data_IF_848310377352
#
_entry.id   IF_848310377352
#
_cell.length_a   1.000
_cell.length_b   1.000
_cell.length_c   1.000
_cell.angle_alpha   90.00
_cell.angle_beta   90.00
_cell.angle_gamma   90.00
#
_symmetry.space_group_name_H-M   'P 1'
#
loop_
_entity.id
_entity.type
_entity.pdbx_description
1 polymer ?
#
# COMPACT_ATOMS: atom_id res chain seq x y z
N UNK A 1 -18.69 -23.32 5.06
CA UNK A 1 -17.67 -22.25 5.04
C UNK A 1 -17.20 -21.89 3.65
N UNK A 2 -17.89 -20.85 3.26
CA UNK A 2 -17.87 -20.42 1.73
C UNK A 2 -15.87 -20.08 2.02
N UNK A 3 -15.21 -20.90 1.59
CA UNK A 3 -13.79 -20.38 0.90
C UNK A 3 -13.68 -19.11 0.32
N UNK A 4 -13.06 -17.95 1.33
CA UNK A 4 -12.77 -16.37 1.04
C UNK A 4 -12.01 -16.92 -0.07
N UNK A 5 -11.55 -16.24 -1.42
CA UNK A 5 -10.77 -16.16 -2.06
C UNK A 5 -9.32 -15.00 -1.94
N UNK A 6 -8.12 -16.35 -1.87
CA UNK A 6 -7.13 -15.05 -1.20
C UNK A 6 -6.50 -14.07 -1.86
N UNK A 7 -6.23 -12.86 -1.91
CA UNK A 7 -5.60 -12.01 -2.68
C UNK A 7 -4.37 -11.77 -1.63
N UNK A 8 -3.90 -10.70 -2.28
CA UNK A 8 -2.54 -9.90 -2.16
C UNK A 8 -3.16 -8.39 -1.49
N UNK A 9 -3.24 -8.35 -0.43
CA UNK A 9 -3.57 -6.85 0.18
C UNK A 9 -2.51 -5.97 -0.53
N UNK A 10 -2.74 -4.88 -0.94
CA UNK A 10 -1.77 -4.36 -1.76
C UNK A 10 -1.82 -2.80 -1.32
N UNK A 11 -1.31 -2.12 -0.40
CA UNK A 11 -1.47 -0.43 -0.37
C UNK A 11 -0.19 0.27 -1.29
N UNK A 12 -0.79 0.77 -2.16
CA UNK A 12 0.24 2.14 -2.76
C UNK A 12 0.52 3.22 -2.07
N UNK A 13 1.26 3.78 -1.94
CA UNK A 13 1.89 5.13 -1.48
C UNK A 13 2.46 6.14 -2.27
N UNK A 14 1.46 6.95 -2.89
CA UNK A 14 2.69 8.16 -3.87
C UNK A 14 2.96 9.20 -3.14
N UNK A 15 4.76 8.86 -3.14
CA UNK A 15 5.02 9.77 -2.46
C UNK A 15 5.23 11.40 -2.73
N UNK A 16 4.97 11.83 -3.77
CA UNK A 16 4.62 13.29 -4.06
C UNK A 16 3.19 13.45 -3.91
N UNK A 17 2.01 13.34 -3.98
CA UNK A 17 0.97 13.80 -3.63
C UNK A 17 0.52 13.03 -2.07
N UNK A 18 1.25 12.64 -1.88
CA UNK A 18 1.18 12.17 -0.23
C UNK A 18 -0.02 11.56 -0.04
N UNK A 19 -0.36 10.70 -0.85
CA UNK A 19 -1.84 9.85 -0.91
C UNK A 19 -1.48 8.27 -0.65
N UNK A 20 -2.79 7.10 0.15
CA UNK A 20 -2.32 6.24 -0.13
C UNK A 20 -3.86 5.18 -0.75
N UNK A 21 -3.48 4.16 -1.48
CA UNK A 21 -4.89 3.45 -2.22
C UNK A 21 -4.54 2.24 -1.56
N UNK A 22 -5.88 1.49 -1.92
CA UNK A 22 -5.23 0.01 -1.48
C UNK A 22 -6.23 -0.47 -2.11
N UNK A 23 -6.01 -1.99 -2.88
CA UNK A 23 -6.22 -2.73 -3.71
C UNK A 23 -5.92 -4.44 -3.20
N UNK A 24 -7.11 -5.02 -3.82
CA UNK A 24 -6.46 -6.44 -3.61
C UNK A 24 -6.17 -7.24 -4.77
N UNK A 25 -5.22 -8.24 -5.48
CA UNK A 25 -4.59 -8.48 -6.36
C UNK A 25 -5.00 -10.52 -6.28
N UNK A 26 -5.62 -10.70 -7.21
CA UNK A 26 -5.89 -12.17 -7.43
C UNK A 26 -5.00 -13.57 -7.38
N UNK A 27 -4.78 -14.60 -7.55
CA UNK A 27 -4.12 -15.28 -7.63
C UNK A 27 -3.91 -15.19 -9.36
N UNK A 28 -4.69 -14.58 -9.92
CA UNK A 28 -4.19 -14.70 -11.75
C UNK A 28 -4.05 -13.47 -11.94
N UNK A 29 -3.68 -12.57 -10.79
CA UNK A 29 -3.36 -11.16 -11.30
C UNK A 29 -4.21 -10.25 -11.35
N UNK A 30 -5.03 -10.21 -11.22
CA UNK A 30 -6.59 -9.29 -11.24
C UNK A 30 -6.84 -8.36 -10.13
N UNK A 31 -5.92 -7.06 -10.60
CA UNK A 31 -6.11 -5.75 -9.50
C UNK A 31 -7.63 -5.55 -9.20
N UNK A 32 -8.03 -5.07 -7.94
CA UNK A 32 -9.44 -5.13 -7.59
C UNK A 32 -9.40 -3.91 -6.31
N UNK A 33 -9.88 -2.81 -7.33
CA UNK A 33 -9.58 -1.23 -6.34
C UNK A 33 -10.68 -1.30 -5.03
N UNK A 34 -9.80 -1.07 -3.66
CA UNK A 34 -10.77 -0.92 -2.59
C UNK A 34 -11.22 0.31 -2.69
N UNK A 35 -10.08 1.20 -1.84
CA UNK A 35 -10.18 2.45 -0.92
C UNK A 35 -8.83 3.11 -2.02
N UNK A 36 -9.15 4.72 -1.84
CA UNK A 36 -8.35 5.85 -2.04
C UNK A 36 -8.36 7.01 -1.17
N UNK A 37 -7.57 7.30 -0.88
CA UNK A 37 -7.54 9.34 -0.23
C UNK A 37 -7.74 10.06 -1.47
N UNK A 38 -7.97 11.52 -0.61
CA UNK A 38 -7.46 12.60 -1.63
C UNK A 38 -5.51 12.46 -1.73
N UNK A 39 -5.16 13.31 -2.35
CA UNK A 39 -3.89 14.08 -2.24
C UNK A 39 -3.69 14.93 -0.86
N UNK A 40 -2.92 14.46 -0.16
CA UNK A 40 -2.47 15.33 1.00
C UNK A 40 -2.72 14.27 2.52
N UNK A 41 -3.09 13.24 1.96
CA UNK A 41 -3.49 12.35 3.51
C UNK A 41 -2.28 12.20 4.06
N UNK A 42 -1.13 13.05 3.78
CA UNK A 42 -0.16 12.17 4.64
C UNK A 42 0.73 13.72 4.93
N UNK A 43 0.19 15.16 4.51
CA UNK A 43 0.39 16.69 4.81
C UNK A 43 0.84 16.74 6.13
N UNK A 44 -0.01 15.90 7.57
CA UNK A 44 0.84 16.13 8.97
C UNK A 44 2.14 15.61 9.29
N UNK A 45 2.70 14.69 8.56
CA UNK A 45 4.01 13.80 8.68
C UNK A 45 5.39 15.19 8.31
N UNK A 46 4.57 16.28 7.03
CA UNK A 46 6.11 17.14 6.91
C UNK A 46 6.08 18.01 7.67
N UNK A 47 7.93 17.76 8.27
CA UNK A 47 8.67 18.62 9.13
C UNK A 47 8.31 18.57 10.70
N UNK A 48 7.99 17.33 11.02
CA UNK A 48 8.09 16.68 12.76
C UNK A 48 9.08 15.47 12.50
N UNK A 49 9.56 15.66 14.03
CA UNK A 49 10.54 14.47 14.28
C UNK A 49 10.69 13.27 13.64
N UNK A 50 11.60 12.11 13.20
CA UNK A 50 11.65 10.96 12.51
C UNK A 50 10.41 10.22 13.43
N UNK A 51 10.45 10.29 14.59
CA UNK A 51 9.67 9.26 15.77
C UNK A 51 8.06 9.64 15.58
N UNK A 52 7.96 11.07 15.55
CA UNK A 52 6.82 11.61 14.91
C UNK A 52 6.07 11.08 13.78
N UNK A 53 6.58 11.29 12.76
CA UNK A 53 6.70 10.85 11.40
C UNK A 53 6.26 8.97 11.63
N UNK A 54 6.73 8.55 12.04
CA UNK A 54 6.66 7.51 11.67
C UNK A 54 5.45 6.87 13.06
N UNK A 55 5.36 6.89 14.15
CA UNK A 55 4.28 7.18 14.61
C UNK A 55 2.94 7.61 14.14
N UNK A 56 2.57 8.79 13.20
CA UNK A 56 1.84 8.65 12.47
C UNK A 56 1.73 8.20 11.23
N UNK A 57 2.84 7.57 10.77
CA UNK A 57 2.18 6.53 9.60
C UNK A 57 2.01 5.22 10.28
N UNK A 58 2.74 4.62 11.38
CA UNK A 58 1.74 3.76 11.79
C UNK A 58 0.46 3.12 11.86
N UNK A 59 0.03 4.50 12.94
CA UNK A 59 -1.69 4.90 12.69
C UNK A 59 -2.25 4.49 11.74
N UNK A 60 -2.02 5.77 11.01
CA UNK A 60 -2.24 5.59 9.42
C UNK A 60 -3.13 4.50 8.96
N UNK A 61 -1.53 3.77 8.44
CA UNK A 61 -1.05 2.56 7.61
C UNK A 61 -2.21 1.78 8.03
N UNK A 62 -1.83 1.12 9.68
CA UNK A 62 -2.43 0.16 10.58
C UNK A 62 -4.05 0.55 9.96
N UNK A 63 -4.33 1.93 10.08
CA UNK A 63 -6.28 2.14 9.70
C UNK A 63 -5.94 1.53 8.17
N UNK A 64 -5.10 2.00 6.96
CA UNK A 64 -5.73 1.37 5.87
C UNK A 64 -6.06 -0.19 5.84
N UNK A 65 -5.10 -0.84 6.40
CA UNK A 65 -4.66 -2.35 6.39
C UNK A 65 -6.40 -2.51 7.04
N UNK A 66 -6.55 -2.24 8.02
CA UNK A 66 -8.10 -2.41 8.54
C UNK A 66 -9.47 -2.09 7.51
N UNK A 67 -9.16 -1.08 6.97
CA UNK A 67 -9.97 -0.87 6.14
C UNK A 67 -10.50 -1.54 4.53
N UNK A 68 -9.18 -1.91 4.41
CA UNK A 68 -8.55 -3.01 3.02
C UNK A 68 -9.08 -4.40 3.52
N UNK A 69 -8.91 -4.73 4.74
CA UNK A 69 -9.27 -5.65 4.90
C UNK A 69 -10.85 -5.97 5.04
N UNK A 70 -11.91 -4.87 5.63
CA UNK A 70 -13.47 -4.93 5.42
C UNK A 70 -13.62 -4.78 4.25
N UNK A 71 -12.87 -3.90 3.11
CA UNK A 71 -13.90 -4.34 2.11
C UNK A 71 -13.35 -5.21 1.42
N UNK A 72 -12.45 -6.02 1.57
CA UNK A 72 -12.02 -7.73 0.77
C UNK A 72 -12.75 -8.31 1.46
N UNK A 73 -13.40 -8.51 2.83
CA UNK A 73 -14.43 -9.43 3.29
C UNK A 73 -15.75 -9.26 2.86
N UNK A 74 -16.39 -7.95 2.82
CA UNK A 74 -17.59 -7.90 1.71
C UNK A 74 -17.31 -8.28 0.23
N UNK A 75 -16.45 -8.61 -0.34
CA UNK A 75 -16.46 -9.03 -1.35
C UNK A 75 -16.07 -10.74 -1.39
N UNK A 76 -15.67 -11.36 -0.26
CA UNK A 76 -15.94 -12.55 -0.33
C UNK A 76 -13.99 -13.01 -0.41
N UNK A 77 -13.08 -11.71 -0.11
CA UNK A 77 -11.87 -11.89 -0.37
C UNK A 77 -11.14 -12.37 1.15
N UNK A 78 -10.15 -12.45 1.04
CA UNK A 78 -9.31 -12.69 2.36
C UNK A 78 -7.53 -12.76 1.87
N UNK A 79 -6.98 -11.50 2.68
CA UNK A 79 -5.60 -11.27 2.57
C UNK A 79 -4.81 -12.59 2.70
N UNK A 80 -3.97 -12.99 1.74
CA UNK A 80 -2.81 -14.33 2.16
C UNK A 80 -1.22 -13.62 2.79
N UNK A 81 -1.21 -12.39 1.95
CA UNK A 81 -0.05 -11.68 2.40
C UNK A 81 -0.46 -10.21 2.14
N UNK A 82 0.11 -8.84 2.96
CA UNK A 82 -0.14 -7.50 2.78
C UNK A 82 1.47 -7.05 2.57
N UNK A 83 1.29 -6.53 0.85
CA UNK A 83 2.04 -5.65 0.18
C UNK A 83 2.05 -3.99 0.69
N UNK A 84 2.87 -3.91 1.03
CA UNK A 84 3.20 -2.52 0.77
C UNK A 84 4.06 -1.91 -0.80
N UNK A 85 3.58 -0.39 -1.21
CA UNK A 85 4.38 -0.63 -2.61
C UNK A 85 4.33 1.35 -2.58
N UNK A 86 5.93 1.88 -2.32
CA UNK A 86 5.75 3.12 -2.57
C UNK A 86 6.41 3.50 -3.95
N UNK A 87 6.33 4.61 -4.70
CA UNK A 87 6.78 4.90 -6.15
C UNK A 87 7.85 5.31 -5.74
N UNK A 88 8.64 5.71 -4.60
CA UNK A 88 9.72 6.39 -3.95
C UNK A 88 9.99 6.18 -2.43
N UNK A 89 10.93 6.64 -1.40
CA UNK A 89 11.14 7.11 -0.18
C UNK A 89 10.18 8.40 -0.47
N UNK A 90 9.31 8.64 0.54
CA UNK A 90 8.20 9.69 0.93
C UNK A 90 8.68 10.69 1.27
N UNK A 91 8.74 11.59 0.00
CA UNK A 91 9.11 12.95 -0.13
C UNK A 91 9.00 14.05 1.18
N UNK A 92 10.19 14.96 1.39
CA UNK A 92 10.14 15.34 2.77
C UNK A 92 9.97 15.29 4.08
N UNK A 93 10.15 13.71 4.18
CA UNK A 93 10.28 13.59 5.00
C UNK A 93 11.64 13.37 5.54
N UNK A 94 11.92 12.28 6.78
CA UNK A 94 13.10 11.86 7.40
C UNK A 94 13.36 10.85 6.11
N UNK A 95 15.28 10.80 6.50
CA UNK A 95 15.37 9.71 4.80
C UNK A 95 15.04 8.37 5.37
N UNK A 96 15.47 8.05 7.04
CA UNK A 96 14.97 6.80 7.42
C UNK A 96 13.55 6.55 7.90
N UNK A 97 12.89 7.23 7.41
CA UNK A 97 11.31 7.56 7.49
C UNK A 97 10.55 5.63 7.12
N UNK A 98 11.18 5.65 5.56
CA UNK A 98 10.71 4.53 4.85
C UNK A 98 11.07 3.26 5.55
N UNK A 99 12.36 2.92 6.16
CA UNK A 99 13.05 1.53 6.57
C UNK A 99 12.27 1.39 7.97
N UNK A 100 12.24 2.50 8.75
CA UNK A 100 11.39 2.66 9.92
C UNK A 100 10.03 2.03 10.03
N UNK A 101 9.19 2.51 9.17
CA UNK A 101 7.89 2.21 8.84
C UNK A 101 7.72 1.01 8.38
N UNK A 102 8.63 0.11 7.45
CA UNK A 102 8.79 -1.11 7.04
C UNK A 102 9.10 -1.75 8.06
N UNK A 103 10.00 -1.84 8.57
CA UNK A 103 10.56 -2.35 9.84
C UNK A 103 9.19 -2.92 10.32
N UNK A 104 8.78 -1.44 11.02
CA UNK A 104 7.69 -2.15 12.36
C UNK A 104 6.48 -3.07 11.64
N UNK A 105 6.04 -3.00 10.24
CA UNK A 105 5.10 -3.12 9.93
C UNK A 105 5.87 -5.16 9.60
N UNK A 106 6.73 -5.18 9.28
CA UNK A 106 6.95 -6.90 9.23
C UNK A 106 7.37 -7.31 10.73
N UNK A 107 7.99 -6.73 11.04
CA UNK A 107 7.97 -7.18 12.99
C UNK A 107 6.74 -7.44 13.77
N UNK A 108 5.91 -6.70 13.65
CA UNK A 108 4.68 -6.67 14.66
C UNK A 108 3.40 -7.67 13.61
N UNK A 109 3.75 -7.66 12.52
CA UNK A 109 2.25 -8.32 11.84
C UNK A 109 2.79 -10.13 10.98
N UNK A 110 2.11 -10.47 11.98
CA UNK A 110 2.49 -11.99 11.45
C UNK A 110 1.73 -12.97 10.64
N UNK A 111 0.66 -12.57 10.74
CA UNK A 111 -0.43 -13.00 9.82
C UNK A 111 -1.62 -12.15 9.67
N UNK A 112 -1.72 -12.14 8.59
CA UNK A 112 -0.90 -12.38 6.76
C UNK A 112 0.50 -11.65 7.13
N UNK A 113 1.73 -12.16 6.40
CA UNK A 113 2.92 -11.71 6.39
C UNK A 113 3.07 -10.26 5.45
N UNK A 114 3.96 -9.48 5.69
CA UNK A 114 4.32 -8.30 5.24
C UNK A 114 5.39 -8.55 4.38
N UNK A 115 5.16 -7.25 3.02
CA UNK A 115 6.37 -7.14 2.72
C UNK A 115 6.13 -5.70 2.27
N UNK A 116 7.69 -4.80 2.13
CA UNK A 116 7.77 -3.45 1.52
C UNK A 116 8.19 -3.36 0.97
N UNK A 117 8.05 -2.70 -0.65
CA UNK A 117 8.85 -2.46 -1.74
C UNK A 117 8.96 -0.45 -1.85
N UNK A 118 9.79 -0.65 -2.65
CA UNK A 118 10.00 0.89 -3.27
C UNK A 118 10.53 0.92 -5.00
N UNK A 119 9.50 1.27 -5.76
CA UNK A 119 9.28 1.39 -7.20
C UNK A 119 10.30 2.07 -7.71
N UNK A 120 11.78 1.97 -7.80
CA UNK A 120 13.32 2.46 -8.02
C UNK A 120 12.70 3.17 -9.30
N UNK A 121 12.25 2.78 -10.59
CA UNK A 121 11.83 3.88 -11.48
C UNK A 121 10.92 4.31 -11.53
N UNK A 122 10.56 5.27 -10.24
CA UNK A 122 8.78 5.42 -10.15
C UNK A 122 7.83 5.11 -10.89
N UNK A 123 6.57 5.15 -10.58
CA UNK A 123 5.47 5.41 -11.51
C UNK A 123 4.69 5.21 -13.20
N UNK A 124 6.13 6.11 -13.58
CA UNK A 124 5.95 6.77 -14.65
C UNK A 124 6.90 5.60 -15.58
N UNK A 125 5.99 5.13 -16.99
CA UNK A 125 6.40 4.83 -18.19
C UNK A 125 5.97 3.22 -18.15
N UNK A 126 6.03 2.89 -20.10
CA UNK A 126 5.70 1.67 -20.05
C UNK A 126 6.51 0.74 -20.01
N UNK A 127 7.99 0.77 -18.67
CA UNK A 127 9.03 0.37 -18.84
C UNK A 127 8.42 -1.17 -17.33
N UNK A 128 9.25 -1.43 -17.52
CA UNK A 128 8.87 -2.95 -16.23
C UNK A 128 9.10 -2.50 -15.00
N UNK A 129 8.16 -2.47 -14.19
CA UNK A 129 8.53 -1.83 -13.01
C UNK A 129 10.01 -2.62 -11.85
N UNK A 130 10.55 -2.05 -11.45
CA UNK A 130 11.92 -2.66 -10.56
C UNK A 130 11.41 -2.08 -9.47
N UNK A 131 11.12 -3.50 -8.22
CA UNK A 131 11.03 -3.35 -6.91
C UNK A 131 11.54 -3.56 -6.03
N UNK A 132 12.29 -2.62 -5.30
CA UNK A 132 13.37 -2.91 -4.33
C UNK A 132 12.72 -3.39 -2.68
N UNK A 133 13.30 -4.72 -2.56
CA UNK A 133 12.95 -4.92 -1.23
C UNK A 133 13.12 -3.64 -0.37
N UNK A 134 12.55 -3.29 0.83
CA UNK A 134 12.76 -2.61 1.89
C UNK A 134 12.83 -3.24 3.14
N UNK A 135 11.55 -4.19 3.50
CA UNK A 135 11.46 -5.21 4.61
C UNK A 135 10.60 -6.07 3.59
N UNK A 136 10.74 -7.47 5.01
CA UNK A 136 9.43 -8.53 4.77
C UNK A 136 9.96 -9.31 3.51
N UNK A 137 9.68 -10.57 3.27
CA UNK A 137 9.90 -11.63 1.96
C UNK A 137 8.50 -12.03 1.54
N UNK A 138 8.36 -11.52 0.32
CA UNK A 138 6.86 -11.85 -0.19
C UNK A 138 7.55 -13.25 -1.40
N UNK A 139 7.02 -14.17 -1.74
CA UNK A 139 7.55 -15.67 -2.40
C UNK A 139 7.52 -14.96 -3.66
N UNK A 140 8.60 -15.88 -4.84
CA UNK A 140 8.70 -15.55 -6.10
C UNK A 140 7.34 -15.34 -6.81
N UNK A 141 5.98 -16.58 -6.43
CA UNK A 141 5.02 -16.65 -7.69
C UNK A 141 4.20 -15.00 -7.33
N UNK A 142 3.85 -14.67 -5.73
CA UNK A 142 3.10 -13.47 -5.66
C UNK A 142 4.33 -12.49 -5.47
N UNK A 143 5.50 -12.32 -5.97
CA UNK A 143 6.00 -11.00 -6.50
C UNK A 143 5.80 -10.93 -8.04
N UNK A 144 5.93 -12.29 -9.05
CA UNK A 144 5.67 -12.08 -10.55
C UNK A 144 4.13 -11.68 -10.60
N UNK A 145 3.10 -12.24 -9.44
CA UNK A 145 1.73 -11.32 -9.61
C UNK A 145 1.55 -9.93 -9.45
N UNK A 146 2.31 -9.41 -8.20
CA UNK A 146 2.14 -8.19 -8.15
C UNK A 146 2.88 -7.46 -9.74
N UNK A 147 3.86 -7.73 -9.62
CA UNK A 147 5.00 -6.96 -10.86
C UNK A 147 3.99 -6.73 -12.00
N UNK A 148 2.81 -8.09 -12.62
CA UNK A 148 1.97 -7.64 -13.71
C UNK A 148 0.93 -6.91 -13.12
N UNK A 149 0.35 -7.24 -11.75
CA UNK A 149 -1.20 -5.88 -12.14
C UNK A 149 -0.79 -4.94 -11.50
N UNK A 150 0.59 -3.94 -11.23
CA UNK A 150 0.95 -3.10 -10.64
C UNK A 150 0.58 -2.01 -11.48
N UNK A 151 0.99 -2.62 -12.77
CA UNK A 151 0.91 -1.03 -13.99
C UNK A 151 -0.40 -1.08 -14.10
N UNK A 152 -1.64 -1.67 -14.23
CA UNK A 152 -3.15 -1.96 -14.48
C UNK A 152 -3.69 -0.64 -13.12
N UNK A 153 -3.05 -1.30 -12.31
CA UNK A 153 -4.11 -1.27 -10.65
C UNK A 153 -3.56 0.66 -10.65
N UNK A 154 -2.11 0.94 -10.68
CA UNK A 154 -1.57 2.58 -11.23
C UNK A 154 -2.26 3.29 -11.93
N UNK A 155 -2.75 2.62 -13.31
CA UNK A 155 -3.22 3.46 -14.40
C UNK A 155 -4.99 3.49 -13.61
N UNK A 156 -5.71 2.55 -13.16
CA UNK A 156 -6.62 2.70 -12.56
C UNK A 156 -6.44 3.56 -11.15
N UNK A 157 -5.87 4.16 -10.98
CA UNK A 157 -5.41 4.90 -9.53
C UNK A 157 -6.10 6.86 -10.30
N UNK A 158 -6.43 6.79 -11.79
CA UNK A 158 -6.49 8.20 -12.40
C UNK A 158 -7.66 8.00 -12.83
N UNK A 159 -8.67 6.67 -12.62
CA UNK A 159 -10.12 6.35 -12.62
C UNK A 159 -10.97 6.78 -11.19
N UNK A 160 -11.51 7.77 -11.11
CA UNK A 160 -12.25 8.29 -9.81
C UNK A 160 -13.16 7.25 -9.60
N UNK A 161 -14.15 6.50 -10.44
CA UNK A 161 -15.17 6.12 -10.59
C UNK A 161 -14.92 4.27 -9.86
N UNK A 162 -13.29 4.18 -9.99
CA UNK A 162 -12.90 2.49 -9.74
C UNK A 162 -13.01 2.39 -8.00
N UNK A 163 -12.77 4.04 -7.69
CA UNK A 163 -11.82 3.93 -6.00
C UNK A 163 -13.42 4.21 -5.35
N UNK A 164 -13.50 3.66 -4.11
CA UNK A 164 -13.81 4.32 -2.68
C UNK A 164 -13.31 5.40 -2.03
N UNK A 165 -14.02 6.64 -2.00
CA UNK A 165 -12.85 7.39 -1.65
C UNK A 165 -13.04 7.36 0.07
N UNK A 166 -11.83 7.03 1.15
CA UNK A 166 -12.10 7.58 2.60
C UNK A 166 -12.11 8.58 2.91
N UNK A 167 -13.17 9.04 3.37
CA UNK A 167 -13.38 10.37 4.40
C UNK A 167 -12.43 10.82 4.83
N UNK A 168 -11.88 11.58 4.47
CA UNK A 168 -10.12 12.56 5.74
C UNK A 168 -11.58 12.93 6.77
N UNK A 169 -11.18 12.52 7.76
CA UNK A 169 -11.68 13.52 8.86
C UNK A 169 -11.24 14.72 9.07
N UNK A 170 -11.77 15.78 9.29
CA UNK A 170 -11.26 17.03 9.01
C UNK A 170 -10.31 17.02 10.63
N UNK A 171 -9.11 17.46 10.46
CA UNK A 171 -8.39 18.38 11.92
C UNK A 171 -9.23 19.03 12.73
N UNK A 172 -9.31 18.28 13.67
CA UNK A 172 -9.68 18.39 15.06
C UNK A 172 -9.50 20.06 15.54
#
# INVERSE_FOLDING_TARGET
MTDKEPVLLTVLIESVTRRWSVAGITSDGRGVPLMCTEPGDFDAVVGQTLDEQASYLRHRLSGVLQRGCDRLWGRQMKPRHIVFVADEPLRRSHPDLTQRVAEHFVEWMTSPPVAFFICTDGWSGDAELTLDTVAGELDPTDQEILTKALPTLIQTLQDREAWEFAASKPPA
#
